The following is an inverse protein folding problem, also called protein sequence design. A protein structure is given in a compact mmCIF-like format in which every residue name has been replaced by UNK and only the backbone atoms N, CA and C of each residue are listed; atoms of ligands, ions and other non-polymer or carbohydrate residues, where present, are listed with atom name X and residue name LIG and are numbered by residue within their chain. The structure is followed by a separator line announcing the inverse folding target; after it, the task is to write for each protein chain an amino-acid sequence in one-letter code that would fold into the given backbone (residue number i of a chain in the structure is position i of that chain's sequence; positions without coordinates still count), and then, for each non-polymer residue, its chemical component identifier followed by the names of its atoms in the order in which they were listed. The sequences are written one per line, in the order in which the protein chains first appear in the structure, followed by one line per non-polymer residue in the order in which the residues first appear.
data_IF_950635086141
#
_entry.id   IF_950635086141
#
_cell.length_a   1.000
_cell.length_b   1.000
_cell.length_c   1.000
_cell.angle_alpha   90.00
_cell.angle_beta   90.00
_cell.angle_gamma   90.00
#
_symmetry.space_group_name_H-M   'P 1'
#
loop_
_entity.id
_entity.type
_entity.pdbx_description
1 polymer ?
#
# COMPACT_ATOMS: atom_id res chain seq x y z
N UNK A 1 -58.36 -8.56 -35.15
CA UNK A 1 -56.93 -9.55 -35.25
C UNK A 1 -56.31 -8.57 -35.74
N UNK A 2 -55.15 -7.56 -34.87
CA UNK A 2 -54.55 -8.15 -34.05
C UNK A 2 -53.09 -8.25 -34.33
N UNK A 3 -52.12 -7.35 -34.18
CA UNK A 3 -51.20 -7.34 -33.17
C UNK A 3 -50.61 -6.12 -34.04
N UNK A 4 -49.85 -5.51 -32.29
CA UNK A 4 -48.91 -4.34 -32.28
C UNK A 4 -47.29 -4.93 -32.58
N UNK A 5 -46.27 -3.84 -33.16
CA UNK A 5 -45.13 -4.46 -32.42
C UNK A 5 -44.51 -2.96 -32.97
N UNK A 6 -44.76 -2.14 -31.64
CA UNK A 6 -44.04 -1.40 -30.61
C UNK A 6 -42.72 -2.70 -29.90
N UNK A 7 -41.76 -1.98 -30.02
CA UNK A 7 -40.25 -2.32 -29.17
C UNK A 7 -38.90 -1.30 -29.97
N UNK A 8 -39.60 0.02 -29.29
CA UNK A 8 -38.15 0.40 -28.19
C UNK A 8 -37.36 0.31 -28.09
N UNK A 9 -36.55 1.53 -28.48
CA UNK A 9 -34.87 1.69 -28.75
C UNK A 9 -34.81 1.61 -27.04
N UNK A 10 -34.02 0.69 -26.31
CA UNK A 10 -33.74 0.92 -24.98
C UNK A 10 -32.26 1.66 -25.14
N UNK A 11 -32.51 2.96 -25.04
CA UNK A 11 -31.32 3.58 -24.05
C UNK A 11 -30.91 2.77 -22.65
N UNK A 12 -29.89 2.50 -22.60
CA UNK A 12 -29.38 2.02 -21.30
C UNK A 12 -29.11 3.66 -20.97
N UNK A 13 -29.86 4.05 -20.40
CA UNK A 13 -29.40 5.23 -18.84
C UNK A 13 -28.77 4.11 -18.22
N UNK A 14 -27.41 4.71 -18.09
CA UNK A 14 -26.62 4.25 -17.21
C UNK A 14 -26.45 5.22 -15.97
N UNK A 15 -27.46 4.45 -15.22
CA UNK A 15 -28.13 5.40 -13.86
C UNK A 15 -26.93 5.93 -13.29
N UNK A 16 -26.54 6.99 -13.10
CA UNK A 16 -25.81 7.88 -12.24
C UNK A 16 -26.54 7.27 -10.91
N UNK A 17 -25.89 6.36 -9.73
CA UNK A 17 -26.46 6.56 -8.60
C UNK A 17 -26.31 7.69 -8.02
N UNK A 18 -27.69 8.25 -7.33
CA UNK A 18 -27.82 9.71 -6.97
C UNK A 18 -27.17 9.93 -5.66
N UNK A 19 -26.28 8.83 -5.02
CA UNK A 19 -25.13 9.32 -4.01
C UNK A 19 -23.76 9.80 -4.69
N UNK A 20 -23.62 9.34 -5.92
CA UNK A 20 -22.26 9.60 -7.57
C UNK A 20 -22.35 11.14 -7.01
N UNK A 21 -23.49 12.14 -7.64
CA UNK A 21 -23.65 13.05 -8.02
C UNK A 21 -23.30 14.17 -6.67
N UNK A 22 -24.25 13.63 -5.63
CA UNK A 22 -24.28 14.19 -4.43
C UNK A 22 -22.68 14.42 -3.59
N UNK A 23 -21.77 13.08 -4.16
CA UNK A 23 -20.17 13.18 -3.54
C UNK A 23 -19.80 13.73 -4.27
N UNK A 24 -19.53 14.14 -5.85
CA UNK A 24 -18.84 14.68 -6.79
C UNK A 24 -19.18 16.67 -6.31
N UNK A 25 -20.51 16.83 -5.96
CA UNK A 25 -20.97 18.30 -5.84
C UNK A 25 -20.14 18.99 -4.80
N UNK A 26 -19.96 17.94 -3.41
CA UNK A 26 -19.81 18.13 -2.09
C UNK A 26 -17.92 18.01 -2.61
N UNK A 27 -17.41 17.37 -3.08
CA UNK A 27 -15.70 17.23 -3.54
C UNK A 27 -15.26 18.53 -4.61
N UNK A 28 -16.25 19.38 -5.05
CA UNK A 28 -16.33 20.12 -6.04
C UNK A 28 -15.61 21.26 -4.91
N UNK A 29 -17.50 21.59 -3.93
CA UNK A 29 -17.53 23.07 -3.01
C UNK A 29 -15.70 22.78 -2.24
N UNK A 30 -15.19 21.73 -1.68
CA UNK A 30 -13.97 21.40 -0.89
C UNK A 30 -12.85 22.03 -1.98
N UNK A 31 -12.53 21.97 -2.80
CA UNK A 31 -11.84 21.92 -4.38
C UNK A 31 -11.62 23.21 -4.76
N UNK A 32 -13.00 24.31 -4.25
CA UNK A 32 -12.89 25.48 -4.91
C UNK A 32 -12.72 26.27 -3.30
N UNK A 33 -13.35 25.82 -2.42
CA UNK A 33 -12.72 26.28 -1.08
C UNK A 33 -11.37 26.42 -0.47
N UNK A 34 -10.57 25.39 -0.96
CA UNK A 34 -9.27 25.28 -0.98
C UNK A 34 -8.34 26.13 -1.80
N UNK A 35 -8.70 26.55 -3.14
CA UNK A 35 -8.17 28.16 -3.76
C UNK A 35 -8.21 28.78 -2.92
N UNK A 36 -9.56 29.57 -2.22
CA UNK A 36 -9.23 30.59 -1.70
C UNK A 36 -8.50 30.50 -0.18
N UNK A 37 -8.65 29.29 0.53
CA UNK A 37 -7.70 29.14 1.70
C UNK A 37 -6.52 29.09 1.91
N UNK A 38 -6.02 28.77 0.82
CA UNK A 38 -4.46 28.77 0.21
C UNK A 38 -3.87 29.80 -0.30
N UNK A 39 -4.66 31.08 -0.83
CA UNK A 39 -4.29 32.52 -0.81
C UNK A 39 -4.45 33.37 0.69
N UNK A 40 -5.14 32.65 1.67
CA UNK A 40 -5.40 33.12 2.17
C UNK A 40 -4.58 32.68 3.59
N UNK A 41 -3.83 31.57 3.14
CA UNK A 41 -3.33 31.09 4.55
C UNK A 41 -1.19 31.43 3.52
N UNK A 42 -1.08 31.47 2.73
CA UNK A 42 -0.38 32.12 1.68
C UNK A 42 0.64 33.80 2.59
N UNK A 43 -0.49 34.00 3.21
CA UNK A 43 0.02 35.53 4.26
C UNK A 43 0.79 34.92 5.50
N UNK A 44 0.08 33.72 6.17
CA UNK A 44 0.02 33.58 7.39
C UNK A 44 1.47 31.93 7.76
N UNK A 45 1.22 31.17 7.04
CA UNK A 45 2.25 30.03 6.66
C UNK A 45 3.70 30.47 6.41
N UNK A 46 4.65 29.70 6.73
CA UNK A 46 5.67 29.52 6.01
C UNK A 46 5.81 29.25 4.19
N UNK A 47 7.16 28.72 3.75
CA UNK A 47 6.86 28.13 2.66
C UNK A 47 6.66 26.52 2.37
N UNK A 48 6.98 25.93 3.64
CA UNK A 48 6.89 24.70 3.70
C UNK A 48 5.59 24.26 4.34
N UNK A 49 5.17 24.83 5.02
CA UNK A 49 3.83 24.58 5.59
C UNK A 49 2.61 24.84 4.46
N UNK A 50 3.25 26.12 3.61
CA UNK A 50 2.48 26.42 2.22
C UNK A 50 2.26 25.60 1.52
N UNK A 51 3.44 24.80 0.67
CA UNK A 51 3.83 23.63 -0.11
C UNK A 51 3.61 22.50 0.35
N UNK A 52 2.98 21.50 1.69
CA UNK A 52 2.35 21.10 2.06
C UNK A 52 0.66 21.26 2.27
N UNK A 53 -0.01 22.31 2.38
CA UNK A 53 -1.47 22.43 1.93
C UNK A 53 -1.68 22.59 0.67
N UNK A 54 -0.64 23.06 -0.10
CA UNK A 54 -1.43 23.04 -1.57
C UNK A 54 -1.31 21.50 -2.32
N UNK A 55 0.27 20.93 -2.10
CA UNK A 55 0.23 19.63 -2.28
C UNK A 55 -1.25 18.61 -1.98
N UNK A 56 -1.91 18.70 -0.53
CA UNK A 56 -2.87 17.99 -0.30
C UNK A 56 -3.97 18.67 -1.45
N UNK A 57 -4.03 20.27 -1.29
CA UNK A 57 -5.11 20.41 -2.19
C UNK A 57 -4.85 20.05 -3.86
N UNK A 58 -3.73 20.02 -4.05
CA UNK A 58 -3.70 19.36 -5.70
C UNK A 58 -3.95 18.13 -6.14
N UNK A 59 -3.53 16.95 -5.03
CA UNK A 59 -4.00 15.17 -5.03
C UNK A 59 -5.73 15.47 -4.90
N UNK A 60 -6.40 16.29 -4.01
CA UNK A 60 -7.49 16.35 -4.20
C UNK A 60 -8.26 16.86 -5.07
N UNK A 61 -8.00 17.88 -6.08
CA UNK A 61 -8.30 18.61 -7.16
C UNK A 61 -8.10 17.85 -8.18
N UNK A 62 -7.17 16.95 -8.44
CA UNK A 62 -6.94 16.07 -9.50
C UNK A 62 -8.15 14.94 -8.77
N UNK A 63 -8.09 13.85 -8.24
CA UNK A 63 -9.40 13.43 -7.83
C UNK A 63 -10.50 13.73 -8.54
N UNK A 64 -10.75 15.08 -8.22
CA UNK A 64 -11.97 15.45 -8.75
C UNK A 64 -12.41 15.24 -10.12
N UNK A 65 -10.74 16.05 -10.90
CA UNK A 65 -10.57 15.87 -12.31
C UNK A 65 -10.94 14.72 -12.69
N UNK A 66 -10.59 13.62 -12.52
CA UNK A 66 -10.21 12.17 -12.68
C UNK A 66 -11.92 11.63 -12.79
N UNK A 67 -12.82 11.93 -11.74
CA UNK A 67 -13.88 11.35 -11.88
C UNK A 67 -15.03 12.34 -12.80
N UNK A 68 -13.93 13.59 -13.96
CA UNK A 68 -15.09 14.14 -14.47
C UNK A 68 -15.31 15.64 -14.69
N UNK A 69 -14.61 16.47 -13.04
CA UNK A 69 -14.73 17.85 -13.53
C UNK A 69 -13.33 18.42 -12.99
N UNK A 70 -12.50 18.61 -14.34
CA UNK A 70 -11.24 19.20 -14.18
C UNK A 70 -11.04 20.57 -13.69
N UNK A 71 -12.30 21.24 -13.26
CA UNK A 71 -11.97 22.83 -13.53
C UNK A 71 -11.02 23.86 -12.49
N UNK A 72 -11.20 22.92 -10.91
CA UNK A 72 -10.32 22.91 -10.05
C UNK A 72 -8.66 22.86 -10.57
N UNK A 73 -8.73 21.15 -10.75
CA UNK A 73 -7.13 21.25 -11.46
C UNK A 73 -6.67 22.05 -12.20
N UNK A 74 -7.38 22.49 -13.50
CA UNK A 74 -6.91 23.31 -14.15
C UNK A 74 -6.58 24.32 -13.96
N UNK A 75 -6.74 24.92 -12.80
CA UNK A 75 -6.25 26.28 -12.14
C UNK A 75 -4.88 26.29 -11.60
N UNK A 76 -4.16 24.98 -11.20
CA UNK A 76 -3.14 24.36 -10.69
C UNK A 76 -1.79 25.32 -10.85
N UNK A 77 -1.43 25.00 -12.04
CA UNK A 77 -0.46 25.90 -12.46
C UNK A 77 -0.26 27.22 -12.22
N UNK A 78 -1.35 28.39 -12.17
CA UNK A 78 -1.32 29.95 -12.34
C UNK A 78 -1.25 29.70 -10.23
N UNK A 79 -2.35 28.96 -9.90
CA UNK A 79 -2.20 29.30 -8.41
C UNK A 79 -0.77 29.23 -7.76
N UNK A 80 0.03 27.44 -8.12
CA UNK A 80 1.18 27.67 -7.79
C UNK A 80 2.48 28.62 -8.32
N UNK A 81 2.08 28.94 -9.32
CA UNK A 81 3.14 30.40 -10.00
C UNK A 81 2.92 31.47 -8.87
N UNK A 82 1.66 31.82 -8.62
CA UNK A 82 1.19 33.00 -7.56
C UNK A 82 1.63 32.78 -6.30
N UNK A 83 1.66 31.35 -5.56
CA UNK A 83 1.71 31.01 -4.11
C UNK A 83 3.65 30.64 -4.29
N UNK A 84 4.39 30.58 -5.35
CA UNK A 84 5.66 30.61 -5.13
C UNK A 84 6.27 29.16 -5.00
N UNK A 85 4.94 28.00 -4.96
CA UNK A 85 5.38 26.87 -4.85
C UNK A 85 6.37 26.35 -5.99
N UNK A 86 7.07 25.09 -5.47
CA UNK A 86 7.64 24.32 -6.35
C UNK A 86 6.91 22.80 -6.18
N UNK A 87 6.19 22.91 -7.77
CA UNK A 87 4.97 21.89 -7.09
C UNK A 87 6.06 20.52 -7.59
N UNK A 88 6.47 20.32 -7.95
CA UNK A 88 7.60 18.51 -8.23
C UNK A 88 8.67 18.82 -7.03
N UNK A 89 8.74 19.44 -6.14
CA UNK A 89 9.31 19.45 -5.25
C UNK A 89 8.87 18.93 -3.99
N UNK A 90 7.10 19.58 -3.83
CA UNK A 90 6.61 19.75 -2.93
C UNK A 90 5.39 17.99 -2.71
N UNK A 91 5.57 17.68 -4.02
CA UNK A 91 4.83 16.33 -3.82
C UNK A 91 5.93 15.11 -4.21
N UNK A 92 7.27 15.58 -4.29
CA UNK A 92 8.05 14.78 -3.47
C UNK A 92 8.12 14.17 -2.49
N UNK A 93 8.27 15.55 -1.67
CA UNK A 93 7.97 15.49 -0.10
C UNK A 93 7.17 15.02 -0.05
N UNK A 94 5.83 15.06 -0.29
CA UNK A 94 4.40 14.26 0.30
C UNK A 94 4.97 12.57 -0.26
N UNK A 95 4.82 12.20 -1.13
CA UNK A 95 5.49 10.42 -1.42
C UNK A 95 6.47 10.46 -0.56
N UNK A 96 7.44 10.88 -0.13
CA UNK A 96 8.53 10.45 0.60
C UNK A 96 7.75 9.94 2.27
N UNK A 97 6.99 11.00 2.80
CA UNK A 97 6.53 11.07 3.95
C UNK A 97 5.37 10.05 3.92
N UNK A 98 4.61 10.16 3.02
CA UNK A 98 3.87 8.72 2.37
C UNK A 98 4.15 7.87 1.93
N UNK A 99 5.65 7.31 1.85
CA UNK A 99 6.18 5.98 2.01
C UNK A 99 6.67 5.72 3.18
N UNK A 100 7.13 6.90 4.02
CA UNK A 100 7.17 6.55 5.17
C UNK A 100 6.31 6.15 6.33
N UNK A 101 4.62 6.62 6.02
CA UNK A 101 3.95 6.84 6.74
C UNK A 101 3.38 5.08 6.48
N UNK A 102 3.45 4.33 5.24
CA UNK A 102 2.98 3.02 4.76
C UNK A 102 3.87 1.79 5.33
N UNK A 103 4.85 2.61 5.83
CA UNK A 103 5.69 0.97 6.55
C UNK A 103 5.41 0.99 8.26
N UNK A 104 5.30 2.19 8.64
CA UNK A 104 4.94 1.99 9.84
C UNK A 104 3.06 2.39 10.59
N UNK A 105 2.67 2.87 9.56
CA UNK A 105 1.28 3.37 10.24
C UNK A 105 0.23 1.90 10.03
N UNK A 106 -0.93 2.56 11.21
CA UNK A 106 -1.91 1.97 11.27
C UNK A 106 -3.08 2.49 11.56
N UNK A 107 -4.81 1.66 10.79
CA UNK A 107 -5.84 2.34 10.97
C UNK A 107 -5.93 3.54 10.09
N UNK A 108 -6.39 4.39 10.49
CA UNK A 108 -6.56 5.82 10.26
C UNK A 108 -5.45 6.67 9.33
N UNK A 109 -4.22 6.84 10.07
CA UNK A 109 -2.65 7.30 9.61
C UNK A 109 -2.94 6.22 8.79
N UNK A 110 -3.33 5.10 8.23
CA UNK A 110 -2.07 4.12 7.03
C UNK A 110 -3.64 4.38 5.68
N UNK A 111 -5.16 4.25 6.22
CA UNK A 111 -5.92 4.62 5.76
C UNK A 111 -5.95 5.87 4.61
N UNK A 112 -5.26 7.20 5.40
CA UNK A 112 -4.91 8.71 4.78
C UNK A 112 -3.62 7.98 3.55
N UNK A 113 -2.76 7.47 4.12
CA UNK A 113 -1.72 7.64 3.64
C UNK A 113 -2.01 6.88 2.13
N UNK A 114 -2.53 5.75 2.07
CA UNK A 114 -3.37 5.31 0.96
C UNK A 114 -3.79 6.05 0.58
N UNK A 115 -4.73 6.77 0.71
CA UNK A 115 -5.59 7.73 0.33
C UNK A 115 -5.05 8.62 -0.89
N UNK A 116 -3.91 9.45 -0.09
CA UNK A 116 -3.14 10.38 -0.82
C UNK A 116 -1.83 9.53 -2.13
N UNK A 117 -2.21 8.20 -1.82
CA UNK A 117 -1.43 6.94 -2.95
C UNK A 117 -2.47 7.17 -4.01
N UNK A 118 -3.54 7.35 -3.91
CA UNK A 118 -4.78 7.21 -4.65
C UNK A 118 -5.15 8.42 -5.32
N UNK A 119 -4.81 9.59 -4.58
CA UNK A 119 -4.78 10.70 -5.07
C UNK A 119 -3.92 10.52 -6.44
N UNK A 120 -2.38 10.55 -5.97
CA UNK A 120 -1.67 10.43 -6.83
C UNK A 120 -1.63 9.57 -8.11
N UNK A 121 -2.54 8.33 -8.10
CA UNK A 121 -2.23 7.64 -9.27
C UNK A 121 -3.09 8.51 -10.09
N UNK A 122 -4.72 9.44 -9.76
CA UNK A 122 -5.38 10.17 -10.36
C UNK A 122 -4.44 11.68 -10.57
N UNK A 123 -3.35 11.80 -10.13
CA UNK A 123 -2.07 12.58 -11.01
C UNK A 123 -1.69 12.06 -12.02
N UNK A 124 -0.90 10.63 -11.70
CA UNK A 124 -0.78 10.13 -12.94
C UNK A 124 -0.74 10.07 -14.55
N UNK A 125 -2.86 10.30 -14.12
CA UNK A 125 -3.71 9.60 -15.15
C UNK A 125 -3.55 10.78 -15.81
N UNK A 126 -4.35 12.06 -15.16
CA UNK A 126 -4.85 13.23 -16.00
C UNK A 126 -3.37 14.26 -16.07
N UNK A 127 -2.51 14.28 -15.24
CA UNK A 127 -1.60 15.57 -15.68
C UNK A 127 -1.12 15.45 -17.11
N UNK A 128 -0.46 14.21 -17.57
CA UNK A 128 -0.46 14.07 -18.77
C UNK A 128 -1.17 14.73 -19.90
N UNK A 129 -2.59 14.43 -19.53
CA UNK A 129 -3.75 14.48 -20.72
C UNK A 129 -4.10 16.02 -20.50
N UNK A 130 -3.78 16.55 -19.84
CA UNK A 130 -4.22 18.30 -19.45
C UNK A 130 -2.83 19.28 -19.50
N UNK A 131 -2.23 19.37 -18.87
CA UNK A 131 -1.27 20.07 -18.63
C UNK A 131 0.22 20.00 -19.56
N UNK A 132 1.11 18.55 -18.77
CA UNK A 132 1.97 17.76 -19.15
C UNK A 132 3.09 18.68 -19.07
N UNK A 133 3.38 19.15 -17.79
CA UNK A 133 3.46 20.47 -17.12
C UNK A 133 4.67 19.50 -16.28
N UNK A 134 4.30 18.81 -15.51
CA UNK A 134 4.98 18.06 -14.31
C UNK A 134 6.11 16.59 -15.35
N UNK A 135 5.76 17.15 -16.60
CA UNK A 135 6.26 15.46 -17.20
C UNK A 135 7.97 15.21 -17.07
N UNK A 136 8.11 15.09 -16.18
CA UNK A 136 9.53 14.47 -15.82
C UNK A 136 9.43 12.82 -15.24
N UNK A 137 11.06 12.02 -15.71
CA UNK A 137 10.84 10.57 -15.51
C UNK A 137 11.25 11.12 -14.50
N UNK A 138 12.03 11.40 -13.28
CA UNK A 138 12.16 11.71 -12.00
C UNK A 138 10.97 11.39 -10.99
N UNK A 139 10.38 12.76 -11.72
CA UNK A 139 8.76 12.66 -11.47
C UNK A 139 8.03 11.73 -11.25
N UNK A 140 7.82 11.05 -12.46
CA UNK A 140 7.02 10.19 -12.70
C UNK A 140 6.98 8.59 -11.76
N UNK A 141 9.08 8.50 -11.52
CA UNK A 141 9.18 7.64 -10.97
C UNK A 141 8.74 7.60 -9.54
N UNK A 142 8.96 8.83 -8.96
CA UNK A 142 8.38 8.88 -7.34
C UNK A 142 7.01 8.80 -7.46
N UNK A 143 5.78 9.08 -8.38
CA UNK A 143 4.73 8.60 -7.64
C UNK A 143 4.62 6.91 -8.16
N UNK A 144 4.87 6.54 -9.55
CA UNK A 144 4.87 5.42 -9.54
C UNK A 144 5.63 4.03 -7.86
N UNK A 145 6.58 4.75 -7.17
CA UNK A 145 6.58 4.03 -5.50
C UNK A 145 5.86 3.73 -5.47
N UNK A 146 5.07 5.35 -4.66
CA UNK A 146 4.32 5.92 -3.63
C UNK A 146 3.21 5.06 -4.42
N UNK A 147 2.61 5.13 -5.01
CA UNK A 147 1.89 4.11 -5.46
C UNK A 147 1.42 2.73 -5.77
N UNK A 148 2.53 2.03 -6.07
CA UNK A 148 3.27 0.92 -5.96
C UNK A 148 3.51 0.57 -4.27
N UNK A 149 3.96 1.28 -3.35
CA UNK A 149 4.00 1.15 -1.85
C UNK A 149 2.78 1.28 -1.15
N UNK A 150 1.64 1.34 -1.56
CA UNK A 150 0.35 1.78 -0.94
C UNK A 150 -0.30 0.22 -1.55
N UNK A 151 -0.02 -0.20 -2.64
CA UNK A 151 -0.52 -1.57 -3.33
C UNK A 151 0.06 -2.49 -2.33
N UNK A 152 1.33 -2.40 -1.94
CA UNK A 152 1.79 -3.32 -1.06
C UNK A 152 1.65 -3.42 -0.04
N UNK A 153 1.02 -2.42 0.58
CA UNK A 153 0.30 -2.75 2.26
C UNK A 153 -0.49 -3.56 2.48
N UNK A 154 -0.55 -4.10 4.01
CA UNK A 154 -1.86 -4.93 4.17
C UNK A 154 -2.87 -3.83 5.15
N UNK A 155 -3.79 -3.66 5.01
CA UNK A 155 -4.56 -2.99 5.67
C UNK A 155 -5.78 -3.57 6.83
N UNK A 156 -5.14 -2.99 8.28
CA UNK A 156 -6.41 -3.22 9.02
C UNK A 156 -7.28 -2.94 9.28
N UNK A 157 -8.58 -3.57 9.96
CA UNK A 157 -9.97 -3.03 10.11
C UNK A 157 -10.29 -1.91 9.75
N UNK A 158 -9.75 -1.32 11.16
CA UNK A 158 -9.36 0.72 11.25
C UNK A 158 -9.58 0.91 9.78
N UNK A 159 -8.48 0.68 8.75
CA UNK A 159 -7.74 1.89 7.46
C UNK A 159 -8.96 0.93 6.62
N UNK A 160 -9.43 -0.27 6.38
CA UNK A 160 -10.24 -0.75 5.62
C UNK A 160 -11.57 -0.05 5.97
N UNK A 161 -12.42 0.02 7.04
CA UNK A 161 -13.45 0.85 7.47
C UNK A 161 -13.02 2.55 7.08
N UNK A 162 -12.18 3.46 7.21
CA UNK A 162 -12.01 4.50 7.01
C UNK A 162 -11.38 4.84 4.98
N UNK A 163 -11.12 4.05 4.32
CA UNK A 163 -11.09 3.76 3.23
C UNK A 163 -12.56 3.61 2.85
N UNK A 164 -13.02 2.50 2.57
CA UNK A 164 -14.27 2.49 1.95
C UNK A 164 -15.32 3.81 2.45
N UNK A 165 -15.22 4.30 3.55
CA UNK A 165 -16.27 5.75 4.03
C UNK A 165 -15.68 6.46 3.45
N UNK A 166 -14.47 6.59 3.08
CA UNK A 166 -13.86 7.80 2.04
C UNK A 166 -14.10 7.47 0.33
N UNK A 167 -14.07 6.36 0.21
CA UNK A 167 -14.59 6.13 -1.07
C UNK A 167 -15.78 6.21 -1.68
N UNK A 168 -16.25 6.18 -0.54
CA UNK A 168 -17.99 6.07 -0.78
C UNK A 168 -18.62 7.90 -1.03
N UNK A 169 -17.94 8.24 0.08
CA UNK A 169 -17.60 10.21 -0.01
C UNK A 169 -17.52 10.59 -0.96
N UNK A 170 -15.95 10.42 -1.81
CA UNK A 170 -14.76 10.93 -2.55
C UNK A 170 -14.66 10.25 -3.59
N UNK A 171 -15.67 9.81 -4.60
CA UNK A 171 -15.18 9.07 -5.53
C UNK A 171 -13.73 8.86 -6.42
N UNK A 172 -13.61 7.96 -6.89
CA UNK A 172 -12.58 8.23 -7.39
C UNK A 172 -12.53 7.03 -8.19
N UNK A 173 -11.96 7.25 -9.93
CA UNK A 173 -12.10 5.89 -11.01
C UNK A 173 -11.34 4.73 -11.07
N UNK A 174 -11.71 3.32 -11.35
CA UNK A 174 -11.52 2.34 -10.91
C UNK A 174 -9.81 2.23 -11.80
N UNK A 175 -9.30 2.61 -12.37
CA UNK A 175 -7.88 3.30 -12.95
C UNK A 175 -7.36 3.32 -11.89
N UNK A 176 -7.34 4.30 -11.00
CA UNK A 176 -7.00 4.97 -10.04
C UNK A 176 -6.94 4.27 -8.50
N UNK A 177 -8.04 3.37 -8.68
CA UNK A 177 -8.08 2.59 -6.92
C UNK A 177 -7.01 1.46 -6.88
N UNK A 178 -6.56 1.98 -6.15
CA UNK A 178 -5.44 0.77 -5.29
C UNK A 178 -5.70 -0.42 -4.81
N UNK A 179 -5.76 -1.65 -5.43
CA UNK A 179 -5.61 -2.88 -4.85
C UNK A 179 -4.86 -3.46 -3.71
N UNK A 180 -5.10 -2.33 -2.79
CA UNK A 180 -4.79 -2.81 -1.61
C UNK A 180 -5.43 -4.08 -1.07
N UNK A 181 -4.57 -4.96 0.13
CA UNK A 181 -4.75 -5.80 0.65
C UNK A 181 -4.98 -5.77 2.12
N UNK A 182 -6.69 -5.85 2.16
CA UNK A 182 -7.35 -6.36 3.27
C UNK A 182 -6.59 -7.18 4.37
N UNK A 183 -6.56 -6.91 5.79
CA UNK A 183 -5.58 -7.83 6.02
C UNK A 183 -7.02 -9.23 6.52
N UNK A 184 -5.75 -10.32 6.45
CA UNK A 184 -7.15 -11.80 6.66
C UNK A 184 -7.69 -11.62 7.66
N UNK A 185 -8.70 -11.22 7.83
CA UNK A 185 -9.27 -11.87 8.65
C UNK A 185 -11.29 -11.82 8.07
N UNK A 186 -10.81 -12.94 7.05
CA UNK A 186 -11.94 -14.00 6.51
C UNK A 186 -11.82 -14.82 6.05
N UNK A 187 -11.67 -16.18 5.98
CA UNK A 187 -11.64 -17.61 5.14
C UNK A 187 -12.40 -17.47 4.23
N UNK A 188 -13.42 -16.40 3.98
CA UNK A 188 -14.20 -16.24 2.69
C UNK A 188 -13.25 -15.49 1.36
N UNK A 189 -12.96 -14.07 1.89
CA UNK A 189 -12.23 -13.70 1.09
C UNK A 189 -11.33 -13.48 -0.19
N UNK A 190 -10.50 -15.10 0.96
CA UNK A 190 -9.32 -16.06 0.34
C UNK A 190 -9.88 -16.41 -1.24
N UNK A 191 -11.21 -16.82 -1.41
CA UNK A 191 -11.73 -17.36 -2.41
C UNK A 191 -12.05 -15.98 -3.57
N UNK A 192 -12.49 -14.82 -3.22
CA UNK A 192 -12.91 -14.18 -3.86
C UNK A 192 -11.59 -12.91 -4.93
N UNK A 193 -10.56 -12.90 -4.05
CA UNK A 193 -9.12 -11.83 -4.65
C UNK A 193 -8.14 -12.87 -5.42
N UNK A 194 -8.41 -13.89 -6.16
CA UNK A 194 -7.89 -14.56 -7.02
C UNK A 194 -7.73 -13.55 -8.49
N UNK A 195 -8.57 -13.30 -8.64
CA UNK A 195 -9.48 -12.24 -10.16
C UNK A 195 -8.54 -11.29 -10.91
N UNK A 196 -7.32 -10.98 -10.48
CA UNK A 196 -6.85 -9.67 -10.80
C UNK A 196 -5.40 -9.37 -10.67
N UNK A 197 -4.85 -9.88 -9.84
CA UNK A 197 -3.16 -10.09 -9.46
C UNK A 197 -2.87 -11.22 -9.49
N UNK A 198 -1.66 -11.30 -10.19
CA UNK A 198 -0.71 -12.79 -9.97
C UNK A 198 -0.83 -12.86 -8.88
N UNK A 199 -1.27 -14.31 -8.13
CA UNK A 199 -1.82 -15.10 -6.84
C UNK A 199 -0.40 -14.81 -5.92
N UNK A 200 -0.51 -14.32 -4.74
CA UNK A 200 0.42 -15.49 -4.18
C UNK A 200 1.19 -16.39 -4.33
N UNK A 201 2.57 -16.51 -4.12
CA UNK A 201 2.71 -18.33 -4.36
C UNK A 201 3.52 -18.27 -3.07
N UNK A 202 2.24 -19.23 -2.75
CA UNK A 202 2.46 -20.40 -1.54
C UNK A 202 3.49 -20.91 -1.39
N UNK A 203 4.77 -20.89 -0.27
CA UNK A 203 6.31 -21.78 -0.68
C UNK A 203 6.27 -22.83 0.59
N UNK A 204 4.98 -22.95 1.82
CA UNK A 204 5.36 -23.87 2.67
C UNK A 204 3.36 -24.14 2.72
N UNK A 205 3.22 -25.33 2.85
CA UNK A 205 1.58 -25.91 3.47
C UNK A 205 0.64 -24.68 4.18
N UNK A 206 -0.41 -24.81 4.64
CA UNK A 206 -1.27 -24.05 5.27
C UNK A 206 -1.19 -24.54 6.77
N UNK A 207 -0.81 -23.96 7.67
CA UNK A 207 -0.85 -24.53 9.20
C UNK A 207 -2.72 -24.35 9.68
N UNK A 208 -3.16 -25.42 10.08
CA UNK A 208 -4.51 -25.21 10.22
C UNK A 208 -4.22 -24.56 12.02
N UNK A 209 -5.26 -23.86 11.92
CA UNK A 209 -4.98 -23.32 13.14
C UNK A 209 -5.86 -24.01 14.03
N UNK A 210 -4.81 -25.14 15.00
CA UNK A 210 -4.70 -25.84 16.11
C UNK A 210 -5.01 -24.92 17.70
N UNK A 211 -5.89 -23.57 17.77
CA UNK A 211 -5.96 -22.93 18.93
C UNK A 211 -5.77 -23.92 19.93
N UNK A 212 -6.68 -25.17 20.30
CA UNK A 212 -6.29 -26.58 20.97
C UNK A 212 -5.10 -26.50 21.55
N UNK A 213 -3.99 -26.32 20.43
CA UNK A 213 -2.75 -27.22 20.75
C UNK A 213 -1.41 -26.27 20.81
N UNK A 214 -1.33 -24.99 21.11
CA UNK A 214 -1.16 -24.04 22.18
C UNK A 214 -0.93 -24.16 23.44
N UNK A 215 -0.53 -25.44 24.01
CA UNK A 215 -0.08 -25.65 24.94
C UNK A 215 1.07 -24.75 25.81
N UNK A 216 1.25 -23.84 26.79
CA UNK A 216 2.47 -22.87 27.29
C UNK A 216 2.82 -23.66 28.33
N UNK A 217 4.44 -23.32 28.23
CA UNK A 217 5.27 -23.54 29.90
C UNK A 217 5.07 -22.16 30.11
N UNK A 218 4.38 -21.29 31.15
CA UNK A 218 4.82 -20.04 31.81
C UNK A 218 4.47 -19.32 30.69
N UNK A 219 4.02 -19.12 29.62
CA UNK A 219 3.79 -18.25 28.56
C UNK A 219 4.77 -18.26 27.94
N UNK A 220 5.84 -19.05 27.48
CA UNK A 220 6.90 -18.71 26.40
C UNK A 220 6.34 -20.18 25.41
N UNK A 221 6.66 -19.57 24.03
CA UNK A 221 6.55 -20.85 22.72
C UNK A 221 6.90 -22.15 23.27
N UNK A 222 6.20 -23.48 23.16
CA UNK A 222 6.38 -24.68 23.14
C UNK A 222 7.35 -25.06 22.38
N UNK A 223 8.55 -26.15 22.37
CA UNK A 223 9.05 -27.13 21.46
C UNK A 223 8.14 -27.08 20.59
N UNK A 224 6.72 -27.58 20.30
CA UNK A 224 6.13 -27.96 19.18
C UNK A 224 6.12 -26.95 18.23
N UNK A 225 5.86 -25.61 19.06
CA UNK A 225 5.47 -24.34 18.36
C UNK A 225 6.59 -23.92 17.60
N UNK A 226 8.01 -24.24 18.13
CA UNK A 226 9.18 -23.64 17.84
C UNK A 226 9.54 -24.48 16.44
N UNK A 227 9.00 -25.62 16.91
CA UNK A 227 9.34 -26.97 15.49
C UNK A 227 8.62 -26.47 13.84
N UNK A 228 7.30 -26.45 14.90
CA UNK A 228 6.18 -26.04 13.65
C UNK A 228 6.80 -24.70 13.05
N UNK A 229 6.87 -23.34 13.66
CA UNK A 229 7.51 -22.53 12.93
C UNK A 229 8.54 -22.65 11.83
N UNK A 230 9.72 -23.65 13.15
CA UNK A 230 11.11 -24.05 11.69
C UNK A 230 10.85 -24.38 10.68
N UNK A 231 9.65 -25.38 10.55
CA UNK A 231 9.32 -26.28 9.69
C UNK A 231 8.83 -25.02 8.35
N UNK A 232 8.19 -23.77 8.59
CA UNK A 232 7.98 -23.04 7.02
C UNK A 232 9.34 -23.01 6.41
N UNK A 233 9.51 -23.76 5.08
CA UNK A 233 10.75 -23.44 4.48
C UNK A 233 10.30 -23.55 3.19
N UNK A 234 10.60 -22.68 2.12
CA UNK A 234 10.15 -22.68 0.66
C UNK A 234 10.83 -22.09 0.08
N UNK A 235 11.08 -22.49 -1.74
CA UNK A 235 11.50 -21.61 -2.66
C UNK A 235 11.45 -21.37 -3.82
N UNK A 236 11.36 -20.49 -4.49
CA UNK A 236 10.72 -19.40 -5.38
C UNK A 236 11.05 -18.95 -6.63
N UNK A 237 11.20 -18.41 -7.72
CA UNK A 237 11.67 -17.53 -8.52
C UNK A 237 10.71 -16.65 -8.41
N UNK A 238 11.72 -15.56 -9.02
CA UNK A 238 10.58 -13.92 -8.66
C UNK A 238 10.11 -13.87 -9.89
N UNK A 239 8.92 -13.16 -10.41
CA UNK A 239 8.93 -12.25 -11.49
C UNK A 239 10.09 -11.98 -12.83
N UNK A 240 11.31 -11.27 -11.88
CA UNK A 240 12.61 -11.20 -12.82
C UNK A 240 13.50 -12.41 -12.70
N UNK A 241 13.13 -13.53 -12.63
CA UNK A 241 13.58 -14.82 -12.77
C UNK A 241 14.79 -15.23 -11.50
N UNK A 242 14.76 -14.39 -10.81
CA UNK A 242 15.64 -14.52 -9.18
C UNK A 242 15.47 -15.84 -8.18
N UNK A 243 16.21 -16.41 -7.78
CA UNK A 243 15.79 -17.36 -6.98
C UNK A 243 15.68 -17.05 -5.45
N UNK A 244 14.55 -17.11 -4.60
CA UNK A 244 14.07 -17.31 -3.23
C UNK A 244 14.49 -18.32 -1.94
N UNK A 245 15.26 -18.14 -1.43
CA UNK A 245 14.97 -19.54 -0.22
C UNK A 245 14.45 -18.71 0.88
N UNK A 246 13.39 -19.30 1.79
CA UNK A 246 12.95 -19.05 2.77
C UNK A 246 13.12 -19.84 3.78
N UNK A 247 13.51 -19.51 5.30
CA UNK A 247 13.83 -20.17 6.39
C UNK A 247 13.42 -19.45 7.72
N UNK A 248 12.03 -19.81 8.38
CA UNK A 248 11.50 -19.13 9.34
C UNK A 248 12.07 -19.95 10.45
N UNK A 249 12.46 -19.13 12.19
CA UNK A 249 12.70 -19.56 13.21
C UNK A 249 12.07 -19.02 14.26
N UNK A 250 11.07 -19.33 15.41
CA UNK A 250 10.72 -18.91 16.61
C UNK A 250 11.75 -18.94 17.55
N UNK A 251 11.96 -17.85 18.72
CA UNK A 251 12.65 -18.60 19.83
C UNK A 251 11.77 -18.74 21.37
N UNK A 252 12.66 -19.40 22.29
CA UNK A 252 11.50 -19.05 23.33
C UNK A 252 11.16 -18.13 24.11
N UNK A 253 12.12 -16.56 23.22
CA UNK A 253 11.82 -15.29 23.65
C UNK A 253 10.66 -14.13 23.32
N UNK A 254 10.10 -15.13 22.17
CA UNK A 254 9.14 -14.77 21.30
C UNK A 254 9.64 -13.96 20.09
N UNK A 255 11.13 -14.03 19.81
CA UNK A 255 11.81 -13.53 18.64
C UNK A 255 11.49 -14.34 17.63
N UNK A 256 10.74 -14.10 16.56
CA UNK A 256 10.54 -14.35 15.12
C UNK A 256 11.57 -13.76 13.75
N UNK A 257 12.44 -14.88 13.53
CA UNK A 257 13.80 -14.30 12.60
C UNK A 257 13.27 -15.09 11.06
N UNK A 258 12.97 -14.88 10.15
CA UNK A 258 12.43 -15.11 8.73
C UNK A 258 14.04 -14.71 8.37
N UNK A 259 15.12 -16.12 7.24
CA UNK A 259 16.01 -16.01 6.43
C UNK A 259 15.58 -15.94 5.29
N UNK A 260 16.23 -14.79 4.38
CA UNK A 260 16.10 -14.75 2.80
C UNK A 260 16.92 -15.13 2.37
N UNK A 261 17.50 -16.15 1.50
CA UNK A 261 18.50 -16.33 0.93
C UNK A 261 18.46 -16.70 -0.93
N UNK A 262 19.58 -16.64 -1.49
CA UNK A 262 19.43 -16.34 -3.26
C UNK A 262 19.54 -15.41 -3.66
N UNK A 263 19.72 -15.11 -4.84
CA UNK A 263 19.73 -14.27 -5.80
C UNK A 263 19.24 -12.89 -5.51
N UNK A 264 17.54 -13.26 -5.13
CA UNK A 264 16.34 -12.56 -4.67
C UNK A 264 16.41 -12.30 -3.22
N UNK A 265 17.33 -12.12 -2.64
CA UNK A 265 17.33 -11.68 -1.53
C UNK A 265 17.57 -10.41 -1.18
N UNK A 266 18.41 -9.76 -1.85
CA UNK A 266 18.83 -8.01 -2.47
C UNK A 266 17.63 -7.14 -2.74
N UNK A 267 16.66 -8.53 -3.53
CA UNK A 267 15.31 -7.54 -4.01
C UNK A 267 13.96 -7.94 -3.20
N UNK A 268 14.52 -8.08 -2.09
CA UNK A 268 13.15 -8.24 -1.03
C UNK A 268 12.70 -6.60 -0.26
N UNK A 269 11.78 -6.17 -0.49
CA UNK A 269 11.39 -5.06 0.01
C UNK A 269 11.22 -4.98 1.82
N UNK A 270 10.20 -5.81 1.78
CA UNK A 270 9.54 -6.46 3.00
C UNK A 270 9.52 -8.14 3.32
N UNK A 271 9.35 -7.94 4.36
CA UNK A 271 8.72 -9.19 5.26
C UNK A 271 7.75 -8.87 5.99
N UNK A 272 6.40 -9.82 6.64
CA UNK A 272 5.50 -9.53 7.77
C UNK A 272 5.45 -10.42 7.78
N UNK A 273 4.48 -11.02 9.36
CA UNK A 273 4.03 -12.08 10.04
C UNK A 273 2.80 -11.01 10.08
N UNK A 274 1.51 -11.09 9.87
CA UNK A 274 0.66 -10.63 9.88
C UNK A 274 0.82 -9.19 9.70
N UNK A 275 0.36 -8.53 10.78
CA UNK A 275 0.11 -6.70 10.68
C UNK A 275 1.83 -6.79 11.12
N UNK A 276 2.74 -7.01 11.75
CA UNK A 276 3.98 -7.16 12.19
C UNK A 276 4.74 -6.69 11.17
N UNK A 277 5.56 -5.92 10.55
CA UNK A 277 6.78 -5.63 10.16
C UNK A 277 7.96 -6.51 10.46
N UNK A 278 9.02 -7.10 9.70
CA UNK A 278 9.76 -7.52 10.04
C UNK A 278 11.12 -6.36 9.73
N UNK A 279 11.93 -6.63 10.96
CA UNK A 279 13.73 -5.27 10.19
C UNK A 279 14.32 -6.37 10.35
N UNK A 280 15.78 -5.84 8.77
CA UNK A 280 16.81 -6.27 9.03
C UNK A 280 17.50 -6.60 10.24
N UNK A 281 18.11 -7.38 10.76
CA UNK A 281 18.49 -7.61 12.19
C UNK A 281 19.55 -7.19 11.91
N UNK A 282 19.69 -6.21 13.12
CA UNK A 282 20.88 -4.82 13.30
C UNK A 282 22.64 -5.16 13.30
N UNK A 283 22.25 -6.71 13.82
CA UNK A 283 23.76 -7.16 13.65
C UNK A 283 24.41 -7.07 12.47
N UNK A 284 23.38 -7.49 11.24
CA UNK A 284 23.57 -7.48 9.75
C UNK A 284 23.70 -6.29 9.53
N UNK A 285 25.59 -6.75 9.28
CA UNK A 285 26.44 -6.18 8.35
C UNK A 285 26.29 -5.85 7.62
N UNK A 286 25.62 -4.75 5.89
CA UNK A 286 25.99 -5.02 4.82
C UNK A 286 27.29 -4.91 4.34
N UNK A 287 27.84 -5.54 3.32
CA UNK A 287 29.17 -5.36 3.03
C UNK A 287 29.71 -4.40 2.59
N UNK A 288 29.87 -3.47 3.07
CA UNK A 288 30.19 -2.23 2.99
C UNK A 288 31.46 -1.47 2.23
N UNK A 289 32.33 -2.14 1.31
CA UNK A 289 33.37 -1.86 0.78
C UNK A 289 33.55 -3.06 -0.40
N UNK A 290 32.75 -2.46 -1.73
CA UNK A 290 33.17 -3.33 -3.13
C UNK A 290 31.75 -3.19 -3.53
N UNK A 291 31.42 -2.74 -4.86
CA UNK A 291 30.82 -2.48 -5.57
C UNK A 291 28.89 -3.51 -5.43
N UNK A 292 28.62 -2.24 -5.14
CA UNK A 292 26.34 -2.82 -5.28
C UNK A 292 26.64 -3.99 -6.31
N UNK A 293 27.46 -4.32 -7.13
CA UNK A 293 27.12 -4.72 -8.48
C UNK A 293 28.31 -6.18 -8.16
N UNK A 294 28.93 -6.76 -7.28
CA UNK A 294 29.45 -7.64 -7.16
C UNK A 294 28.87 -9.20 -6.75
N UNK A 295 29.19 -10.13 -7.41
CA UNK A 295 28.26 -10.71 -7.49
C UNK A 295 28.07 -12.08 -6.16
N UNK A 296 29.41 -11.35 -5.46
CA UNK A 296 29.78 -11.58 -4.27
C UNK A 296 28.24 -11.64 -3.01
N UNK A 297 27.86 -10.55 -3.23
CA UNK A 297 26.57 -9.70 -2.32
C UNK A 297 25.47 -10.34 -2.99
N UNK A 298 25.23 -10.39 -3.94
CA UNK A 298 23.72 -11.52 -4.77
C UNK A 298 23.71 -12.79 -4.23
N UNK A 299 22.66 -13.33 -3.31
CA UNK A 299 23.07 -13.98 -2.91
C UNK A 299 23.21 -14.12 -1.14
N UNK A 300 23.61 -13.71 -0.22
CA UNK A 300 23.73 -13.72 1.02
C UNK A 300 22.85 -13.62 2.24
N UNK A 301 22.75 -14.60 2.94
CA UNK A 301 21.55 -14.64 3.78
C UNK A 301 21.00 -13.45 4.52
N UNK A 302 20.01 -12.71 4.23
CA UNK A 302 19.50 -11.49 4.90
C UNK A 302 18.30 -12.05 6.03
N UNK A 303 18.58 -11.60 7.36
CA UNK A 303 18.14 -12.29 8.29
C UNK A 303 16.68 -11.35 9.05
N UNK A 304 15.37 -11.29 8.62
CA UNK A 304 14.76 -10.37 8.81
C UNK A 304 14.07 -10.60 10.19
N UNK A 305 14.10 -9.90 11.10
CA UNK A 305 13.14 -10.22 12.87
C UNK A 305 12.22 -9.25 13.23
N UNK A 306 11.42 -9.68 13.99
CA UNK A 306 10.50 -9.09 15.19
C UNK A 306 10.16 -9.85 16.67
N UNK A 307 10.22 -8.82 17.65
CA UNK A 307 10.31 -9.59 18.73
C UNK A 307 8.16 -9.10 18.82
N UNK A 308 7.79 -10.53 19.08
CA UNK A 308 6.78 -10.22 19.84
C UNK A 308 6.35 -10.35 21.25
N UNK A 309 6.99 -10.45 22.00
CA UNK A 309 7.20 -10.20 23.36
C UNK A 309 6.18 -9.12 24.32
N UNK A 310 6.02 -7.96 23.44
CA UNK A 310 5.11 -7.03 23.92
C UNK A 310 3.61 -7.23 23.72
N UNK A 311 3.17 -8.30 22.67
CA UNK A 311 1.89 -8.35 22.51
C UNK A 311 1.22 -9.23 23.72
N UNK A 312 -0.54 -8.90 23.57
CA UNK A 312 -0.90 -9.94 23.97
C UNK A 312 -0.53 -12.03 23.69
N UNK A 313 -0.82 -12.56 24.78
CA UNK A 313 -0.57 -13.68 24.42
C UNK A 313 -1.39 -14.64 23.04
N UNK A 314 -2.32 -14.45 23.40
CA UNK A 314 -3.48 -14.82 22.43
C UNK A 314 -3.21 -13.72 20.74
N UNK A 315 -2.62 -13.07 20.73
CA UNK A 315 -2.22 -12.48 19.46
C UNK A 315 -1.08 -12.54 18.69
N UNK A 316 0.11 -13.20 19.79
CA UNK A 316 1.72 -13.96 19.24
C UNK A 316 1.07 -14.89 18.81
N UNK A 317 0.21 -15.53 19.63
CA UNK A 317 -0.16 -17.16 18.94
C UNK A 317 -1.06 -17.20 17.80
N UNK A 318 -1.19 -15.98 17.41
CA UNK A 318 -2.36 -16.20 16.39
C UNK A 318 -0.98 -15.69 15.37
N UNK A 319 -0.19 -14.66 15.24
CA UNK A 319 0.66 -14.31 14.44
C UNK A 319 1.79 -15.49 14.40
N UNK A 320 2.00 -16.09 14.53
CA UNK A 320 2.82 -17.33 14.89
C UNK A 320 2.14 -18.39 14.00
N UNK A 321 0.86 -18.66 13.82
CA UNK A 321 0.21 -19.57 13.31
C UNK A 321 0.09 -18.74 12.06
N UNK A 322 -0.20 -17.49 11.93
CA UNK A 322 -0.56 -17.30 10.59
C UNK A 322 1.00 -16.89 9.25
N UNK A 323 0.70 -16.75 8.10
CA UNK A 323 1.46 -16.62 7.13
C UNK A 323 2.15 -15.57 7.30
N UNK A 324 4.11 -16.11 7.03
CA UNK A 324 4.89 -14.64 6.80
C UNK A 324 4.80 -14.46 5.20
N UNK A 325 4.69 -13.06 5.29
CA UNK A 325 4.05 -12.20 3.58
C UNK A 325 5.76 -11.77 3.23
N UNK A 326 6.18 -12.43 1.86
CA UNK A 326 7.61 -11.77 1.42
C UNK A 326 7.23 -10.77 0.10
N UNK A 327 7.26 -9.47 -0.05
CA UNK A 327 7.42 -8.39 -1.38
C UNK A 327 8.64 -8.22 -1.73
N UNK A 328 8.68 -8.26 -3.29
CA UNK A 328 10.02 -8.30 -3.55
C UNK A 328 10.11 -6.84 -4.76
N UNK A 329 10.46 -6.10 -4.73
CA UNK A 329 10.89 -4.84 -5.85
C UNK A 329 10.15 -4.94 -6.87
N UNK A 330 10.74 -6.07 -7.73
CA UNK A 330 10.04 -6.77 -8.80
C UNK A 330 8.57 -7.08 -9.10
N UNK A 331 8.07 -6.95 -7.98
CA UNK A 331 6.43 -7.20 -7.80
C UNK A 331 5.73 -8.73 -7.41
N UNK A 332 6.81 -9.23 -7.10
CA UNK A 332 6.91 -10.73 -6.17
C UNK A 332 6.60 -11.06 -4.99
N UNK A 333 5.45 -11.60 -4.83
CA UNK A 333 4.37 -11.72 -3.40
C UNK A 333 4.79 -12.99 -3.26
N UNK A 334 5.10 -13.42 -1.73
CA UNK A 334 5.27 -14.74 -1.52
C UNK A 334 4.59 -14.83 -0.48
N UNK A 335 4.44 -16.37 0.47
CA UNK A 335 4.11 -16.73 1.42
C UNK A 335 4.30 -17.74 1.99
N UNK A 336 4.68 -17.80 2.94
CA UNK A 336 5.74 -18.67 4.03
C UNK A 336 5.32 -19.08 5.22
#
# INVERSE_FOLDING_TARGET
MNSESEHSGSAADHGHEPGGAAAIAALQRRVNQGIDNLRTDAARLDAQDLAGEFSSWLLRAVRLAAVGDPEGFDQWPALASELGVDVTASIREAAMDGLETLDDARGERLAEAIIDAEDAACLRLIEPQRSNLLSDESFARILLLWVDGAEGVLTDEDAASVLDSHRASWPIPAEARLSVVETPLGELDHRLAATSIPPAIRLAPVFEHAEELATFDGGRPTDGMIRRFASRRGRAETPSGRHLEVEGTLDPHWQVTVWIKGTASALVRGVRIGTRALEIHPDFVPSSEGEADSEADQGRPRPWSVSLAGLPLEVRTRLVCGDVAISTLDGGRFLV
#
